data_IF_407528538691
#
_entry.id   IF_407528538691
#
_cell.length_a   1.000
_cell.length_b   1.000
_cell.length_c   1.000
_cell.angle_alpha   90.00
_cell.angle_beta   90.00
_cell.angle_gamma   90.00
#
_symmetry.space_group_name_H-M   'P 1'
#
loop_
_entity.id
_entity.type
_entity.pdbx_description
1 polymer ?
#
# COMPACT_ATOMS: atom_id res chain seq x y z
N UNK A 1 -0.35 -110.39 42.64
CA UNK A 1 0.07 -110.54 43.76
C UNK A 1 1.30 -109.04 44.19
N UNK A 2 1.72 -109.08 45.61
CA UNK A 2 2.57 -108.15 45.78
C UNK A 2 2.70 -106.61 45.31
N UNK A 3 2.64 -106.19 46.96
CA UNK A 3 2.32 -104.73 47.36
C UNK A 3 3.32 -103.53 47.21
N UNK A 4 3.22 -102.55 47.99
CA UNK A 4 3.95 -101.68 48.61
C UNK A 4 5.02 -100.68 47.85
N UNK A 5 4.36 -99.28 47.57
CA UNK A 5 4.09 -98.11 49.33
C UNK A 5 5.51 -98.08 49.43
N UNK A 6 5.59 -96.58 49.61
CA UNK A 6 6.46 -95.61 49.97
C UNK A 6 7.48 -94.79 49.43
N UNK A 7 7.34 -93.37 49.85
CA UNK A 7 6.96 -92.70 50.55
C UNK A 7 7.37 -91.04 49.90
N UNK A 8 6.72 -90.05 49.93
CA UNK A 8 6.92 -88.63 50.54
C UNK A 8 7.89 -88.14 50.38
N UNK A 9 8.26 -87.27 49.35
CA UNK A 9 8.98 -85.60 50.02
C UNK A 9 8.37 -84.67 49.37
N UNK A 10 7.68 -83.30 50.19
CA UNK A 10 7.11 -82.28 49.38
C UNK A 10 8.35 -81.13 49.82
N UNK A 11 8.27 -80.02 48.21
CA UNK A 11 9.13 -78.90 48.05
C UNK A 11 8.89 -77.87 47.26
N UNK A 12 7.58 -77.43 47.19
CA UNK A 12 7.43 -76.41 46.25
C UNK A 12 8.86 -75.20 45.90
N UNK A 13 8.51 -74.69 45.24
CA UNK A 13 9.79 -73.40 44.55
C UNK A 13 9.09 -73.23 43.52
N UNK A 14 8.32 -72.46 43.44
CA UNK A 14 7.43 -71.37 42.17
C UNK A 14 8.77 -69.99 42.38
N UNK A 15 9.14 -69.11 41.00
CA UNK A 15 9.38 -67.96 41.36
C UNK A 15 10.59 -67.89 40.83
N UNK A 16 11.14 -67.79 39.17
CA UNK A 16 11.36 -66.49 38.42
C UNK A 16 12.79 -66.49 38.43
N UNK A 17 13.19 -66.68 36.96
CA UNK A 17 14.38 -66.03 36.39
C UNK A 17 15.73 -65.70 36.97
N UNK A 18 16.54 -66.44 36.21
CA UNK A 18 17.94 -66.80 36.09
C UNK A 18 18.30 -65.07 35.61
N UNK A 19 19.20 -64.83 35.86
CA UNK A 19 20.04 -63.56 35.57
C UNK A 19 21.31 -64.11 35.16
N UNK A 20 21.00 -64.21 33.90
CA UNK A 20 22.38 -64.82 32.69
C UNK A 20 23.04 -63.77 32.68
N UNK A 21 24.54 -63.90 32.50
CA UNK A 21 25.67 -63.12 32.12
C UNK A 21 25.12 -62.60 30.46
N UNK A 22 24.00 -61.63 30.47
CA UNK A 22 23.51 -61.00 29.48
C UNK A 22 22.82 -59.47 30.10
N UNK A 23 23.46 -59.10 30.36
CA UNK A 23 22.23 -57.45 30.86
C UNK A 23 22.02 -57.03 29.50
N UNK A 24 21.59 -57.38 28.38
CA UNK A 24 21.16 -56.55 27.33
C UNK A 24 20.84 -55.05 27.70
N UNK A 25 21.86 -53.92 27.52
CA UNK A 25 21.47 -52.97 27.39
C UNK A 25 20.20 -52.11 27.09
N UNK A 26 19.61 -51.85 27.52
CA UNK A 26 18.42 -51.46 27.45
C UNK A 26 17.96 -49.72 26.75
N UNK A 27 18.57 -49.67 25.33
CA UNK A 27 18.69 -48.73 24.57
C UNK A 27 17.54 -48.32 24.49
N UNK A 28 18.13 -46.85 25.37
CA UNK A 28 17.10 -45.89 25.18
C UNK A 28 16.50 -45.45 23.83
N UNK A 29 15.34 -45.42 23.90
CA UNK A 29 14.81 -44.88 22.21
C UNK A 29 15.30 -44.07 21.83
N UNK A 30 15.84 -43.24 21.10
CA UNK A 30 15.95 -41.80 20.23
C UNK A 30 14.19 -41.43 20.52
N UNK A 31 14.26 -39.78 20.33
CA UNK A 31 12.89 -39.38 20.15
C UNK A 31 13.02 -39.58 18.62
N UNK A 32 11.77 -39.96 18.14
CA UNK A 32 11.62 -39.86 16.94
C UNK A 32 11.64 -38.94 15.57
N UNK A 33 12.72 -38.49 14.68
CA UNK A 33 12.44 -37.18 13.91
C UNK A 33 11.21 -36.44 14.30
N UNK A 34 10.71 -35.59 14.04
CA UNK A 34 10.04 -34.91 13.69
C UNK A 34 9.98 -34.73 12.24
N UNK A 35 9.57 -35.79 11.63
CA UNK A 35 9.01 -35.63 10.10
C UNK A 35 8.05 -34.89 10.12
N UNK A 36 8.37 -33.42 9.38
CA UNK A 36 6.98 -32.73 9.37
C UNK A 36 6.44 -33.54 8.04
N UNK A 37 5.08 -33.92 8.44
CA UNK A 37 4.51 -34.82 7.58
C UNK A 37 3.94 -33.41 6.14
N UNK A 38 5.17 -33.51 4.99
CA UNK A 38 4.84 -33.23 4.01
C UNK A 38 3.51 -33.64 3.34
N UNK A 39 2.45 -33.55 3.98
CA UNK A 39 0.70 -34.07 3.73
C UNK A 39 0.92 -33.56 1.61
N UNK A 40 0.13 -34.47 1.25
CA UNK A 40 0.62 -33.85 -0.27
C UNK A 40 -0.72 -33.09 -0.43
N UNK A 41 -0.53 -32.13 -0.30
CA UNK A 41 -1.23 -30.48 -0.05
C UNK A 41 -0.45 -29.64 -0.53
N UNK A 42 0.74 -29.58 -1.54
CA UNK A 42 1.86 -28.92 -2.37
C UNK A 42 0.59 -27.99 -2.98
N UNK A 43 -0.46 -28.34 -3.49
CA UNK A 43 -1.35 -27.32 -4.41
C UNK A 43 -1.92 -26.29 -3.69
N UNK A 44 -2.24 -26.66 -2.37
CA UNK A 44 -2.57 -25.15 -1.40
C UNK A 44 -1.24 -24.20 -1.00
N UNK A 45 0.09 -24.98 -1.34
CA UNK A 45 1.31 -23.61 -1.22
C UNK A 45 1.25 -23.38 -2.67
N UNK A 46 1.20 -24.23 -4.16
CA UNK A 46 0.93 -23.46 -4.98
C UNK A 46 -0.33 -22.15 -5.30
N UNK A 47 -1.19 -22.97 -4.72
CA UNK A 47 -2.62 -21.60 -4.38
C UNK A 47 -2.26 -20.14 -3.50
N UNK A 48 -1.92 -20.76 -2.31
CA UNK A 48 -1.56 -19.57 -1.72
C UNK A 48 -0.10 -18.81 -2.28
N UNK A 49 0.74 -18.91 -3.28
CA UNK A 49 2.16 -18.46 -4.03
C UNK A 49 1.03 -17.87 -4.98
N UNK A 50 0.55 -18.17 -6.06
CA UNK A 50 -0.61 -17.53 -6.83
C UNK A 50 -1.03 -16.61 -6.66
N UNK A 51 -2.14 -16.81 -5.12
CA UNK A 51 -2.58 -15.53 -4.94
C UNK A 51 -2.40 -14.55 -4.11
N UNK A 52 -1.01 -14.98 -3.49
CA UNK A 52 -0.07 -13.70 -3.44
C UNK A 52 0.31 -12.77 -4.76
N UNK A 53 0.94 -13.26 -5.47
CA UNK A 53 1.23 -12.52 -6.65
C UNK A 53 0.61 -11.92 -7.23
N UNK A 54 -1.02 -12.40 -7.48
CA UNK A 54 -1.89 -11.59 -8.13
C UNK A 54 -2.83 -11.08 -7.18
N UNK A 55 -2.85 -10.75 -5.64
CA UNK A 55 -3.35 -10.09 -4.52
C UNK A 55 -2.83 -8.71 -4.67
N UNK A 56 -0.69 -9.30 -4.72
CA UNK A 56 0.15 -7.86 -4.90
C UNK A 56 0.08 -7.08 -6.17
N UNK A 57 -0.35 -7.76 -7.29
CA UNK A 57 -0.29 -6.62 -8.55
C UNK A 57 -1.80 -6.46 -8.58
N UNK A 58 -2.71 -6.78 -8.06
CA UNK A 58 -4.03 -6.22 -8.03
C UNK A 58 -3.58 -4.78 -7.26
N UNK A 59 -3.27 -4.98 -6.23
CA UNK A 59 -3.16 -3.79 -4.80
C UNK A 59 -2.10 -2.67 -5.63
N UNK A 60 -1.45 -3.23 -6.40
CA UNK A 60 -0.52 -2.23 -7.26
C UNK A 60 -1.08 -1.56 -7.91
N UNK A 61 -2.17 -1.75 -8.88
CA UNK A 61 -3.08 -1.52 -9.78
C UNK A 61 -4.09 -0.38 -9.15
N UNK A 62 -4.89 -1.23 -8.16
CA UNK A 62 -5.91 -0.19 -7.76
C UNK A 62 -5.17 0.84 -7.00
N UNK A 63 -4.48 0.76 -6.37
CA UNK A 63 -3.99 1.82 -5.16
C UNK A 63 -2.52 2.98 -5.51
N UNK A 64 -1.66 2.52 -6.14
CA UNK A 64 -0.40 2.72 -6.09
C UNK A 64 -0.46 3.52 -7.49
N UNK A 65 -1.29 3.02 -9.05
CA UNK A 65 -1.01 3.47 -10.38
C UNK A 65 -1.75 4.96 -9.83
N UNK A 66 -2.97 4.72 -9.88
CA UNK A 66 -3.98 6.23 -9.42
C UNK A 66 -3.05 7.29 -8.35
N UNK A 67 -2.46 6.62 -7.75
CA UNK A 67 -1.75 7.77 -7.07
C UNK A 67 -0.52 8.17 -7.38
N UNK A 68 -0.01 7.28 -8.74
CA UNK A 68 0.83 7.88 -8.96
C UNK A 68 0.95 9.02 -10.04
N UNK A 69 -0.86 8.53 -10.68
CA UNK A 69 -1.34 9.72 -11.77
C UNK A 69 -1.63 11.12 -10.98
N UNK A 70 -1.70 11.35 -9.46
CA UNK A 70 -2.32 12.18 -8.87
C UNK A 70 -1.18 12.94 -8.16
N UNK A 71 -0.06 11.91 -8.36
CA UNK A 71 1.39 12.85 -7.45
C UNK A 71 1.84 13.70 -8.82
N UNK A 72 1.75 12.98 -10.68
CA UNK A 72 2.18 13.37 -11.88
C UNK A 72 1.49 14.55 -12.11
N UNK A 73 -0.26 14.64 -11.64
CA UNK A 73 -1.02 15.59 -11.87
C UNK A 73 -0.65 17.09 -11.39
N UNK A 74 -0.46 16.41 -9.73
CA UNK A 74 -0.16 17.76 -8.66
C UNK A 74 1.28 18.69 -9.74
N UNK A 75 2.29 18.00 -10.07
CA UNK A 75 2.85 18.16 -10.36
C UNK A 75 2.99 19.38 -11.82
N UNK A 76 1.91 18.71 -12.30
CA UNK A 76 1.58 19.66 -13.52
C UNK A 76 0.98 21.00 -13.28
N UNK A 77 0.10 20.83 -12.15
CA UNK A 77 -0.39 22.43 -11.54
C UNK A 77 0.70 23.20 -11.06
N UNK A 78 1.78 22.28 -10.43
CA UNK A 78 2.68 23.61 -10.05
C UNK A 78 3.41 24.43 -11.34
N UNK A 79 3.29 23.75 -12.03
CA UNK A 79 3.92 23.84 -13.54
C UNK A 79 2.90 24.80 -14.23
N UNK A 80 1.78 25.09 -13.61
CA UNK A 80 1.01 26.22 -14.14
C UNK A 80 -0.49 25.53 -15.21
N UNK A 81 -0.23 24.07 -15.79
CA UNK A 81 -0.28 23.21 -16.20
C UNK A 81 -2.24 22.87 -15.30
N UNK A 82 -3.21 23.81 -15.52
CA UNK A 82 -4.30 23.46 -14.78
C UNK A 82 -5.51 22.93 -15.38
N UNK A 83 -5.72 22.29 -16.68
CA UNK A 83 -6.56 21.47 -17.67
C UNK A 83 -6.45 20.05 -17.04
N UNK A 84 -5.19 19.34 -16.50
CA UNK A 84 -4.80 18.63 -16.38
C UNK A 84 -6.07 17.64 -15.18
N UNK A 85 -6.87 16.90 -15.63
CA UNK A 85 -7.84 15.86 -14.93
C UNK A 85 -7.34 14.42 -14.50
N UNK A 86 -7.80 14.55 -13.32
CA UNK A 86 -7.78 12.50 -12.88
C UNK A 86 -8.85 12.17 -13.27
N UNK A 87 -9.45 11.06 -14.04
CA UNK A 87 -10.56 9.86 -14.14
C UNK A 87 -10.80 9.73 -12.84
N UNK A 88 -12.51 10.44 -13.09
CA UNK A 88 -13.58 10.38 -11.62
C UNK A 88 -14.46 9.09 -12.03
N UNK A 89 -13.99 8.28 -12.70
CA UNK A 89 -14.85 6.51 -12.82
C UNK A 89 -13.97 5.70 -12.06
N UNK A 90 -12.58 6.15 -11.49
CA UNK A 90 -12.10 4.61 -10.25
C UNK A 90 -13.02 4.04 -9.91
N UNK A 91 -12.66 2.48 -9.56
CA UNK A 91 -13.43 1.82 -9.08
C UNK A 91 -13.60 1.74 -7.35
N UNK A 92 -12.28 2.46 -6.88
CA UNK A 92 -12.50 2.75 -5.66
C UNK A 92 -13.31 3.48 -5.53
N UNK A 93 -14.12 3.69 -4.64
CA UNK A 93 -14.95 4.90 -3.67
C UNK A 93 -13.85 5.90 -3.53
N UNK A 94 -13.08 5.88 -2.47
CA UNK A 94 -12.01 6.61 -1.83
C UNK A 94 -11.40 7.37 -2.57
N UNK A 95 -10.43 6.38 -4.17
CA UNK A 95 -10.11 6.89 -4.92
C UNK A 95 -9.88 8.40 -5.97
N UNK A 96 -11.87 7.78 -6.07
CA UNK A 96 -12.61 8.76 -6.71
C UNK A 96 -12.89 10.12 -6.10
N UNK A 97 -13.14 9.86 -4.88
CA UNK A 97 -13.36 11.07 -4.24
C UNK A 97 -12.36 12.27 -4.11
N UNK A 98 -11.21 11.47 -4.15
CA UNK A 98 -9.62 11.99 -3.76
C UNK A 98 -9.48 12.68 -5.47
N UNK A 99 -9.87 11.91 -6.32
CA UNK A 99 -9.62 12.57 -7.71
C UNK A 99 -10.52 13.64 -7.89
N UNK A 100 -11.69 13.51 -7.59
CA UNK A 100 -13.01 14.57 -7.46
C UNK A 100 -12.41 15.65 -6.92
N UNK A 101 -11.93 15.76 -5.38
CA UNK A 101 -11.31 16.80 -5.18
C UNK A 101 -9.89 17.59 -5.48
N UNK A 102 -9.10 16.76 -5.98
CA UNK A 102 -8.01 17.24 -6.74
C UNK A 102 -8.89 18.08 -8.36
N UNK A 103 -9.53 17.69 -8.62
CA UNK A 103 -10.25 18.10 -10.30
C UNK A 103 -11.24 19.68 -9.79
N UNK A 104 -11.45 19.88 -8.39
CA UNK A 104 -12.34 20.75 -7.92
C UNK A 104 -11.09 22.11 -7.85
N UNK A 105 -10.17 21.43 -7.17
CA UNK A 105 -9.28 22.60 -6.92
C UNK A 105 -8.56 23.18 -7.88
N UNK A 106 -8.05 22.68 -9.13
CA UNK A 106 -7.73 22.39 -10.24
C UNK A 106 -8.44 23.45 -10.62
N UNK A 107 -9.43 23.80 -10.64
CA UNK A 107 -10.90 24.49 -11.59
C UNK A 107 -10.71 25.47 -10.75
N UNK A 108 -10.78 25.85 -9.59
CA UNK A 108 -10.76 27.04 -8.83
C UNK A 108 -9.04 27.69 -8.64
N UNK A 109 -8.69 27.06 -8.71
CA UNK A 109 -6.85 27.62 -9.17
C UNK A 109 -6.78 28.01 -10.78
N UNK A 110 -7.23 27.71 -11.64
CA UNK A 110 -6.93 28.23 -12.97
C UNK A 110 -8.37 29.31 -13.42
N UNK A 111 -9.50 29.64 -12.51
CA UNK A 111 -10.47 30.49 -12.72
C UNK A 111 -9.81 31.61 -11.66
N UNK A 112 -9.25 31.63 -10.43
CA UNK A 112 -8.42 32.43 -9.90
C UNK A 112 -7.25 32.92 -10.54
N UNK A 113 -6.71 32.26 -11.47
CA UNK A 113 -5.29 33.30 -12.33
C UNK A 113 -6.27 33.97 -13.43
N UNK A 114 -7.21 32.87 -14.63
CA UNK A 114 -8.01 33.74 -15.27
C UNK A 114 -8.75 35.06 -14.76
N UNK A 115 -9.53 35.19 -13.52
CA UNK A 115 -9.94 36.87 -12.86
C UNK A 115 -8.77 37.76 -12.57
N UNK A 116 -7.69 36.98 -12.01
CA UNK A 116 -6.29 38.31 -12.24
C UNK A 116 -5.75 38.07 -13.68
N UNK A 117 -5.91 37.88 -14.35
CA UNK A 117 -5.65 38.11 -15.53
C UNK A 117 -6.87 39.25 -16.03
N UNK A 118 -7.67 39.09 -15.57
CA UNK A 118 -9.28 39.97 -17.01
C UNK A 118 -8.68 41.54 -15.56
N UNK A 119 -8.53 40.78 -14.03
CA UNK A 119 -8.31 42.39 -13.17
C UNK A 119 -7.36 43.12 -14.03
N UNK A 120 -6.21 42.21 -14.18
CA UNK A 120 -5.04 43.77 -14.50
C UNK A 120 -5.13 43.94 -15.59
N UNK A 121 -5.46 42.95 -16.28
CA UNK A 121 -6.56 43.92 -17.85
C UNK A 121 -7.24 45.25 -17.74
N UNK A 122 -8.35 45.39 -16.58
CA UNK A 122 -9.19 45.96 -16.13
C UNK A 122 -8.46 47.20 -16.08
N UNK A 123 -7.31 46.82 -14.70
CA UNK A 123 -6.76 48.25 -14.30
C UNK A 123 -6.10 48.98 -14.93
N UNK A 124 -5.33 48.65 -15.83
CA UNK A 124 -4.73 49.01 -16.78
C UNK A 124 -5.30 49.81 -18.21
N UNK A 125 -6.42 49.41 -18.40
CA UNK A 125 -7.44 50.14 -18.91
C UNK A 125 -8.24 51.72 -18.26
N UNK A 126 -8.07 51.47 -17.25
CA UNK A 126 -9.05 52.56 -16.37
C UNK A 126 -7.89 53.05 -15.67
N UNK A 127 -6.13 53.18 -15.66
CA UNK A 127 -5.38 53.97 -15.60
C UNK A 127 -5.23 54.33 -17.01
N UNK A 128 -5.53 54.45 -17.88
CA UNK A 128 -4.64 54.75 -18.98
C UNK A 128 -5.39 56.53 -19.38
N UNK A 129 -6.57 56.46 -19.16
CA UNK A 129 -7.42 57.84 -19.41
C UNK A 129 -6.88 58.87 -17.99
N UNK A 130 -6.74 58.26 -17.13
CA UNK A 130 -6.25 59.61 -16.02
C UNK A 130 -4.87 59.92 -16.85
N UNK A 131 -3.73 59.20 -16.92
CA UNK A 131 -2.63 59.42 -17.25
C UNK A 131 -2.87 59.90 -18.70
N UNK A 132 -3.59 59.80 -19.02
CA UNK A 132 -3.40 60.43 -20.88
C UNK A 132 -3.72 62.54 -20.48
N UNK A 133 -4.91 62.12 -19.29
CA UNK A 133 -5.29 63.56 -19.12
C UNK A 133 -4.23 64.65 -18.19
N UNK A 134 -3.83 63.58 -17.55
CA UNK A 134 -2.57 64.35 -16.58
C UNK A 134 -1.41 65.05 -17.33
N UNK A 135 -1.07 64.17 -18.61
CA UNK A 135 -0.11 64.54 -19.33
C UNK A 135 -0.59 65.70 -20.14
N UNK A 136 -2.12 65.46 -20.46
CA UNK A 136 -1.99 67.07 -21.73
C UNK A 136 -2.75 68.14 -20.60
N UNK A 137 -2.66 67.71 -18.91
CA UNK A 137 -2.50 69.56 -18.12
C UNK A 137 -0.85 69.69 -17.67
N UNK A 138 -0.11 68.65 -18.10
CA UNK A 138 1.78 69.21 -17.87
C UNK A 138 1.93 69.54 -20.08
N UNK A 139 1.74 69.22 -20.80
CA UNK A 139 1.49 69.81 -21.69
C UNK A 139 0.89 71.34 -22.40
N UNK A 140 -0.08 71.76 -22.05
CA UNK A 140 -0.73 72.51 -21.71
C UNK A 140 -0.03 73.38 -20.86
N UNK A 141 0.39 73.51 -19.80
CA UNK A 141 0.97 74.49 -18.71
C UNK A 141 2.55 74.49 -19.15
N UNK A 142 3.51 73.55 -19.64
CA UNK A 142 4.35 73.97 -20.26
C UNK A 142 4.29 74.56 -21.50
N UNK A 143 3.86 74.64 -22.57
CA UNK A 143 3.26 75.86 -23.54
C UNK A 143 2.98 77.38 -22.92
N UNK A 144 2.34 77.36 -21.83
CA UNK A 144 1.89 78.58 -21.49
C UNK A 144 3.02 79.42 -20.97
N UNK A 145 3.99 78.54 -19.91
CA UNK A 145 5.32 79.11 -19.96
C UNK A 145 6.61 79.41 -21.04
N UNK A 146 6.49 78.77 -21.96
CA UNK A 146 6.56 79.29 -23.39
C UNK A 146 6.29 80.55 -24.41
N UNK A 147 5.20 80.94 -24.06
CA UNK A 147 4.31 81.94 -24.41
C UNK A 147 4.41 83.30 -23.99
N UNK A 148 5.39 83.22 -22.27
CA UNK A 148 5.27 84.67 -21.84
C UNK A 148 6.97 84.88 -21.88
#
# INVERSE_FOLDING_TARGET
GAYLAGLRASGGFDGGSAIGPGAVFRQSGMPAPLSVALSSNWWWVLIALLATVVGSALIARLINQPLRELAEAAGRIREGEYDSRLDETTMTSEIREVNMGFNRMARELAKLEEDRAVMLAGISHDLRTPLARLRLETEMSVNDEQAR
#
